data_IF_751794495531
#
_entry.id   IF_751794495531
#
_cell.length_a   1.000
_cell.length_b   1.000
_cell.length_c   1.000
_cell.angle_alpha   90.00
_cell.angle_beta   90.00
_cell.angle_gamma   90.00
#
_symmetry.space_group_name_H-M   'P 1'
#
loop_
_entity.id
_entity.type
_entity.pdbx_description
1 polymer ?
#
# COMPACT_ATOMS: atom_id res chain seq x y z
N UNK A 1 -17.14 2.04 -21.53
CA UNK A 1 -16.35 0.59 -22.01
C UNK A 1 -16.64 -0.19 -21.03
N UNK A 2 -16.99 -1.51 -21.22
CA UNK A 2 -17.58 -2.13 -20.20
C UNK A 2 -16.27 -3.95 -20.08
N UNK A 3 -15.59 -3.65 -19.00
CA UNK A 3 -14.24 -5.01 -18.63
C UNK A 3 -15.50 -6.26 -18.82
N UNK A 4 -14.36 -6.79 -19.46
CA UNK A 4 -14.25 -8.23 -19.57
C UNK A 4 -13.79 -9.41 -19.13
N UNK A 5 -13.97 -10.47 -19.05
CA UNK A 5 -13.04 -11.98 -18.76
C UNK A 5 -12.34 -12.08 -20.03
N UNK A 6 -10.70 -12.48 -19.68
CA UNK A 6 -9.87 -13.35 -20.45
C UNK A 6 -9.41 -12.50 -21.76
N UNK A 7 -9.54 -10.83 -21.43
CA UNK A 7 -9.53 -9.44 -22.11
C UNK A 7 -7.77 -8.85 -22.47
N UNK A 8 -7.19 -8.60 -23.36
CA UNK A 8 -5.86 -8.11 -23.03
C UNK A 8 -6.33 -6.72 -23.28
N UNK A 9 -6.17 -5.70 -22.51
CA UNK A 9 -6.02 -4.12 -22.49
C UNK A 9 -4.94 -3.39 -22.90
N UNK A 10 -4.62 -2.88 -23.54
CA UNK A 10 -3.34 -2.21 -24.12
C UNK A 10 -3.53 -0.44 -24.11
N UNK A 11 -3.15 0.85 -23.25
CA UNK A 11 -3.15 1.39 -23.78
C UNK A 11 -4.28 2.54 -23.94
N UNK A 12 -4.80 1.66 -22.82
CA UNK A 12 -6.23 2.40 -22.70
C UNK A 12 -6.46 3.37 -21.76
N UNK A 13 -7.40 4.69 -21.93
CA UNK A 13 -7.89 4.66 -20.46
C UNK A 13 -9.90 4.49 -20.48
N UNK A 14 -9.28 4.30 -19.00
CA UNK A 14 -10.99 3.87 -18.26
C UNK A 14 -11.36 5.28 -17.68
N UNK A 15 -12.39 6.20 -17.73
CA UNK A 15 -13.05 6.88 -16.82
C UNK A 15 -14.71 6.39 -16.48
N UNK A 16 -14.53 7.16 -15.10
CA UNK A 16 -15.88 6.97 -14.67
C UNK A 16 -16.71 5.56 -14.45
N UNK A 17 -15.54 4.81 -14.81
CA UNK A 17 -16.28 3.01 -14.76
C UNK A 17 -17.13 2.99 -13.34
N UNK A 18 -18.59 2.70 -13.21
CA UNK A 18 -19.49 1.96 -12.47
C UNK A 18 -19.36 0.43 -12.11
N UNK A 19 -18.13 0.20 -11.66
CA UNK A 19 -17.78 -1.53 -11.58
C UNK A 19 -17.63 -1.96 -10.22
N UNK A 20 -19.00 -1.81 -9.09
CA UNK A 20 -18.43 -1.82 -7.79
C UNK A 20 -19.36 -3.23 -7.94
N UNK A 21 -18.81 -4.25 -6.64
CA UNK A 21 -19.27 -5.38 -6.98
C UNK A 21 -19.09 -6.14 -8.48
N UNK A 22 -18.69 -5.85 -9.16
CA UNK A 22 -18.37 -6.89 -10.06
C UNK A 22 -17.50 -7.55 -10.28
N UNK A 23 -17.02 -8.85 -11.33
CA UNK A 23 -16.11 -9.69 -11.04
C UNK A 23 -15.63 -9.59 -12.36
N UNK A 24 -14.32 -9.44 -12.14
CA UNK A 24 -13.39 -9.51 -13.82
C UNK A 24 -12.06 -11.13 -13.35
N UNK A 25 -11.92 -11.82 -14.51
CA UNK A 25 -11.56 -13.01 -14.28
C UNK A 25 -10.33 -12.74 -15.19
N UNK A 26 -8.80 -13.22 -15.06
CA UNK A 26 -7.85 -13.54 -16.12
C UNK A 26 -7.85 -12.35 -17.65
N UNK A 27 -7.77 -10.92 -17.01
CA UNK A 27 -7.57 -10.01 -17.54
C UNK A 27 -6.08 -9.63 -17.32
N UNK A 28 -5.28 -8.90 -18.31
CA UNK A 28 -4.77 -8.59 -18.66
C UNK A 28 -4.39 -7.02 -19.18
N UNK A 29 -4.02 -5.81 -18.37
CA UNK A 29 -4.56 -4.44 -18.62
C UNK A 29 -2.80 -3.78 -18.42
N UNK A 30 -1.94 -3.61 -19.32
CA UNK A 30 -1.06 -3.23 -19.56
C UNK A 30 -1.24 -1.58 -20.36
N UNK A 31 -0.30 -0.57 -19.25
CA UNK A 31 -0.55 0.63 -19.72
C UNK A 31 -1.39 1.35 -19.68
N UNK A 32 -2.61 0.64 -18.93
CA UNK A 32 -3.80 1.31 -18.39
C UNK A 32 -3.93 2.32 -17.84
N UNK A 33 -4.57 3.26 -18.08
CA UNK A 33 -4.85 4.38 -16.77
C UNK A 33 -6.27 3.97 -16.34
N UNK A 34 -6.60 4.02 -15.20
CA UNK A 34 -8.27 4.25 -14.58
C UNK A 34 -8.54 5.59 -13.79
N UNK A 35 -9.37 6.53 -14.12
CA UNK A 35 -9.65 7.94 -13.79
C UNK A 35 -11.03 8.24 -13.01
N UNK A 36 -11.62 7.84 -11.89
CA UNK A 36 -12.72 8.63 -11.30
C UNK A 36 -13.58 6.85 -11.27
N UNK A 37 -13.09 5.50 -11.43
CA UNK A 37 -13.71 4.40 -11.42
C UNK A 37 -14.15 3.82 -10.17
N UNK A 38 -15.00 3.57 -9.60
CA UNK A 38 -15.98 2.61 -8.56
C UNK A 38 -15.09 1.46 -8.68
N UNK A 39 -14.51 1.00 -8.07
CA UNK A 39 -14.25 -0.43 -7.82
C UNK A 39 -14.68 -1.13 -6.52
N UNK A 40 -15.26 -0.38 -5.93
CA UNK A 40 -15.99 -1.07 -4.36
C UNK A 40 -16.22 -2.59 -4.37
N UNK A 41 -15.88 -3.35 -3.65
CA UNK A 41 -16.37 -4.29 -3.31
C UNK A 41 -15.90 -5.58 -4.63
N UNK A 42 -15.71 -5.07 -5.63
CA UNK A 42 -15.10 -6.24 -7.03
C UNK A 42 -13.94 -6.66 -6.81
N UNK A 43 -14.37 -7.84 -7.52
CA UNK A 43 -13.01 -8.84 -7.90
C UNK A 43 -12.49 -8.97 -8.39
N UNK A 44 -10.77 -9.15 -8.92
CA UNK A 44 -10.22 -9.00 -9.78
C UNK A 44 -9.38 -10.80 -9.46
N UNK A 45 -9.56 -11.86 -10.14
CA UNK A 45 -9.09 -12.81 -9.98
C UNK A 45 -8.15 -13.36 -10.85
N UNK A 46 -7.08 -13.35 -10.90
CA UNK A 46 -6.21 -13.66 -12.18
C UNK A 46 -5.53 -13.38 -13.07
N UNK A 47 -5.64 -12.03 -12.38
CA UNK A 47 -5.68 -10.37 -13.25
C UNK A 47 -4.49 -10.01 -13.53
N UNK A 48 -4.03 -9.36 -14.24
CA UNK A 48 -2.61 -8.69 -14.24
C UNK A 48 -2.49 -7.24 -14.50
N UNK A 49 -1.49 -6.09 -13.96
CA UNK A 49 -1.95 -4.77 -14.22
C UNK A 49 -0.37 -4.65 -14.11
N UNK A 50 0.28 -3.99 -15.77
CA UNK A 50 1.64 -3.67 -15.76
C UNK A 50 1.37 -2.34 -16.33
N UNK A 51 2.31 -1.41 -15.77
CA UNK A 51 3.05 -0.58 -15.83
C UNK A 51 1.26 0.88 -16.00
N UNK A 52 0.29 0.74 -15.04
CA UNK A 52 -1.20 0.80 -14.52
C UNK A 52 -1.07 1.99 -13.70
N UNK A 53 -2.19 3.06 -14.20
CA UNK A 53 -2.27 4.21 -13.28
C UNK A 53 -3.61 4.56 -12.86
N UNK A 54 -4.01 4.17 -11.29
CA UNK A 54 -4.73 4.70 -10.74
C UNK A 54 -5.33 5.75 -10.55
N UNK A 55 -6.33 6.54 -11.00
CA UNK A 55 -6.40 7.95 -10.05
C UNK A 55 -8.32 8.71 -9.53
N UNK A 56 -7.92 9.12 -8.72
CA UNK A 56 -9.13 9.22 -7.78
C UNK A 56 -10.14 8.16 -8.22
N UNK A 57 -9.46 7.04 -8.00
CA UNK A 57 -10.36 5.50 -8.15
C UNK A 57 -11.15 5.18 -6.18
N UNK A 58 -12.01 4.29 -6.56
CA UNK A 58 -12.34 3.95 -5.06
C UNK A 58 -11.93 2.44 -5.05
N UNK A 59 -11.54 1.44 -4.79
CA UNK A 59 -10.89 0.59 -4.31
C UNK A 59 -11.30 -0.33 -3.20
N UNK A 60 -12.39 0.27 -2.03
CA UNK A 60 -12.41 -0.03 -0.86
C UNK A 60 -13.14 -1.43 -1.09
N UNK A 61 -12.59 -2.68 -0.28
CA UNK A 61 -12.73 -4.20 -0.10
C UNK A 61 -13.12 -4.67 -1.56
N UNK A 62 -12.28 -4.18 -2.68
CA UNK A 62 -11.70 -4.92 -3.45
C UNK A 62 -10.78 -5.97 -3.27
N UNK A 63 -11.10 -7.41 -3.76
CA UNK A 63 -10.47 -8.52 -3.30
C UNK A 63 -9.73 -9.00 -4.88
N UNK A 64 -8.15 -9.33 -4.79
CA UNK A 64 -7.62 -9.39 -5.84
C UNK A 64 -6.60 -10.45 -5.64
N UNK A 65 -7.27 -11.68 -6.08
CA UNK A 65 -7.38 -12.81 -5.48
C UNK A 65 -6.43 -13.42 -6.58
N UNK A 66 -4.89 -13.73 -6.30
CA UNK A 66 -3.65 -14.29 -7.43
C UNK A 66 -3.54 -13.28 -8.54
N UNK A 67 -4.41 -11.72 -8.36
CA UNK A 67 -4.12 -11.10 -8.95
C UNK A 67 -2.56 -10.51 -8.77
N UNK A 68 -1.80 -10.01 -10.32
CA UNK A 68 -0.49 -9.31 -10.35
C UNK A 68 -0.81 -7.71 -10.26
N UNK A 69 0.43 -7.49 -9.88
CA UNK A 69 1.08 -5.46 -9.90
C UNK A 69 2.39 -5.78 -10.85
N UNK A 70 2.57 -5.31 -11.55
CA UNK A 70 4.02 -4.55 -12.20
C UNK A 70 4.27 -3.07 -12.21
N UNK A 71 5.09 -2.52 -11.60
CA UNK A 71 4.99 -0.74 -12.25
C UNK A 71 3.77 -0.68 -11.52
N UNK A 72 3.00 -0.65 -11.16
CA UNK A 72 1.40 0.01 -10.87
C UNK A 72 1.48 1.27 -9.72
N UNK A 73 0.95 2.42 -9.79
CA UNK A 73 0.47 3.45 -9.13
C UNK A 73 -0.78 3.72 -8.69
N UNK A 74 -0.88 3.90 -7.96
CA UNK A 74 -2.30 4.38 -7.12
C UNK A 74 -2.23 5.80 -6.52
N UNK A 75 -2.81 6.97 -7.36
CA UNK A 75 -3.19 8.48 -6.52
C UNK A 75 -4.42 8.48 -6.84
N UNK A 76 -4.50 9.25 -5.62
CA UNK A 76 -5.46 10.33 -4.57
C UNK A 76 -6.74 8.98 -4.94
N UNK A 77 -6.46 7.63 -4.47
CA UNK A 77 -7.33 6.83 -3.94
C UNK A 77 -7.95 6.38 -2.87
N UNK A 78 -8.89 5.35 -2.96
CA UNK A 78 -9.71 5.06 -1.63
C UNK A 78 -9.18 3.06 -1.41
N UNK A 79 -8.63 2.71 -0.91
CA UNK A 79 -7.70 1.95 -0.94
C UNK A 79 -8.13 1.01 0.23
N UNK A 80 -9.50 0.92 1.04
CA UNK A 80 -9.60 1.01 2.62
C UNK A 80 -10.24 -0.79 2.28
N UNK A 81 -9.33 -1.32 3.51
CA UNK A 81 -9.79 -2.86 3.86
C UNK A 81 -9.26 -3.70 2.84
N UNK A 82 -8.38 -3.80 2.01
CA UNK A 82 -7.69 -4.24 0.73
C UNK A 82 -6.77 -5.10 1.79
N UNK A 83 -6.96 -7.03 1.91
CA UNK A 83 -6.29 -7.85 1.75
C UNK A 83 -4.78 -7.69 0.51
N UNK A 84 -3.96 -7.47 0.97
CA UNK A 84 -2.83 -7.32 -0.35
C UNK A 84 -2.09 -9.17 -0.37
N UNK A 85 -2.05 -9.77 1.08
CA UNK A 85 -1.65 -11.38 0.69
C UNK A 85 -2.59 -11.95 -0.13
N UNK A 86 -3.58 -11.78 -0.66
CA UNK A 86 -4.36 -12.50 -1.31
C UNK A 86 -3.63 -12.35 -2.60
N UNK A 87 -2.63 -11.80 -3.07
CA UNK A 87 -2.12 -11.42 -4.55
C UNK A 87 -1.53 -12.53 -5.24
N UNK A 88 -1.06 -12.65 -6.07
CA UNK A 88 -0.37 -13.93 -6.75
C UNK A 88 1.25 -13.63 -6.60
N UNK A 89 1.61 -13.58 -5.45
CA UNK A 89 3.15 -13.50 -5.29
C UNK A 89 3.77 -14.51 -5.96
N UNK A 90 4.88 -14.11 -6.50
CA UNK A 90 5.61 -15.36 -7.44
C UNK A 90 7.26 -14.67 -7.31
N UNK A 91 8.54 -15.41 -6.99
CA UNK A 91 9.94 -15.35 -6.56
C UNK A 91 10.38 -14.44 -5.74
N UNK A 92 11.18 -13.83 -5.35
CA UNK A 92 11.76 -12.76 -4.75
C UNK A 92 11.77 -11.27 -5.55
N UNK A 93 11.03 -10.67 -4.65
CA UNK A 93 10.31 -9.28 -5.34
C UNK A 93 12.06 -8.74 -4.97
N UNK A 94 12.40 -7.62 -5.91
CA UNK A 94 13.52 -6.59 -5.36
C UNK A 94 12.77 -5.34 -4.83
N UNK A 95 11.64 -5.18 -6.02
CA UNK A 95 11.15 -3.94 -4.86
C UNK A 95 9.77 -4.15 -5.14
N UNK A 96 8.87 -2.87 -4.74
CA UNK A 96 7.51 -3.29 -4.52
C UNK A 96 6.98 -3.08 -5.54
N UNK A 97 6.01 -3.88 -6.37
CA UNK A 97 5.48 -4.04 -7.58
C UNK A 97 4.13 -2.76 -7.64
N UNK A 98 3.78 -2.23 -6.86
CA UNK A 98 3.08 -1.14 -6.96
C UNK A 98 3.41 -0.16 -5.45
N UNK A 99 2.88 1.33 -5.95
CA UNK A 99 2.95 2.50 -4.53
C UNK A 99 1.84 3.53 -4.65
N UNK A 100 1.69 3.87 -3.38
CA UNK A 100 0.70 4.93 -3.01
C UNK A 100 0.85 6.60 -2.77
N UNK A 101 0.48 7.09 -3.72
CA UNK A 101 0.67 8.68 -3.29
C UNK A 101 -1.01 9.40 -2.76
N UNK A 102 -1.28 10.15 -1.79
CA UNK A 102 -1.97 10.64 -1.45
C UNK A 102 -3.16 9.60 -0.99
N UNK A 103 -2.97 8.31 -0.96
CA UNK A 103 -3.94 7.79 -0.74
C UNK A 103 -4.67 7.54 0.53
N UNK A 104 -5.76 6.85 0.51
CA UNK A 104 -6.65 6.50 1.98
C UNK A 104 -6.35 4.62 2.05
N UNK A 105 -5.14 4.15 2.69
CA UNK A 105 -5.49 2.55 2.29
C UNK A 105 -5.39 1.58 3.94
N UNK A 106 -6.06 2.97 4.64
CA UNK A 106 -6.50 2.06 6.28
C UNK A 106 -7.45 1.11 6.03
N UNK A 107 -6.99 0.22 7.28
CA UNK A 107 -7.74 -1.51 7.14
C UNK A 107 -7.11 -2.26 7.00
N UNK A 108 -6.27 -2.23 5.74
CA UNK A 108 -5.69 -2.60 4.80
C UNK A 108 -4.31 -4.06 5.35
N UNK A 109 -4.47 -4.93 4.79
CA UNK A 109 -3.40 -5.95 5.42
C UNK A 109 -2.28 -6.50 4.43
N UNK A 110 -1.45 -6.29 4.60
CA UNK A 110 0.18 -6.34 4.13
C UNK A 110 0.98 -7.38 4.62
N UNK A 111 0.63 -8.06 5.47
CA UNK A 111 1.54 -9.06 7.14
C UNK A 111 2.12 -9.53 6.19
N UNK A 112 3.56 -10.06 6.71
CA UNK A 112 4.22 -10.87 6.04
C UNK A 112 4.56 -10.62 4.24
N UNK A 113 4.30 -9.79 4.15
CA UNK A 113 4.79 -9.42 2.45
C UNK A 113 6.52 -8.53 2.70
N UNK A 114 6.94 -9.28 1.32
CA UNK A 114 8.52 -8.73 1.00
C UNK A 114 7.81 -7.69 0.18
N UNK A 115 8.31 -5.99 0.37
CA UNK A 115 7.81 -4.97 -0.19
C UNK A 115 9.15 -3.83 0.10
N UNK A 116 10.22 -4.03 -0.57
CA UNK A 116 10.99 -3.72 -0.43
C UNK A 116 11.03 -2.41 -1.04
N UNK A 117 11.05 -0.81 -0.51
CA UNK A 117 11.18 0.41 -1.34
C UNK A 117 9.85 0.72 -1.93
N UNK A 118 8.79 0.17 -1.24
CA UNK A 118 7.23 0.28 -0.79
C UNK A 118 7.00 2.04 -0.67
N UNK A 119 6.31 2.77 -2.09
CA UNK A 119 5.72 3.86 -1.82
C UNK A 119 4.46 4.15 -1.10
N UNK A 120 4.79 4.68 -0.37
CA UNK A 120 3.26 5.40 0.90
C UNK A 120 3.32 6.53 1.19
N UNK A 121 3.56 7.69 0.30
CA UNK A 121 3.43 9.06 0.31
C UNK A 121 2.18 9.82 0.89
N UNK A 122 2.07 10.65 1.72
CA UNK A 122 1.41 11.67 1.99
C UNK A 122 -0.18 10.78 2.10
N UNK A 123 -0.20 9.71 2.58
CA UNK A 123 -1.31 8.67 2.79
C UNK A 123 -2.17 8.48 4.56
N UNK A 124 -3.27 7.86 4.38
CA UNK A 124 -4.03 7.78 4.85
C UNK A 124 -3.61 6.18 5.15
N UNK A 125 -2.76 5.74 6.30
CA UNK A 125 -2.90 4.41 6.73
C UNK A 125 -3.40 4.29 8.04
N UNK A 126 -4.25 4.10 8.47
CA UNK A 126 -4.63 3.85 9.83
C UNK A 126 -5.31 2.60 9.85
N UNK A 127 -4.70 1.88 11.25
CA UNK A 127 -5.03 0.13 11.36
C UNK A 127 -4.47 -0.35 10.15
N UNK A 128 -3.68 -0.42 9.57
CA UNK A 128 -3.08 -0.85 8.72
C UNK A 128 -1.92 -2.34 9.60
N UNK A 129 -2.12 -3.35 8.73
CA UNK A 129 -1.22 -4.10 9.64
C UNK A 129 -0.07 -4.96 8.17
N UNK A 130 1.23 -4.26 9.04
CA UNK A 130 2.85 -4.30 7.85
C UNK A 130 3.26 -5.46 9.06
N UNK A 131 2.84 -6.07 9.76
CA UNK A 131 3.55 -6.78 10.75
C UNK A 131 4.70 -8.20 9.92
N UNK A 132 5.39 -8.19 10.14
CA UNK A 132 6.48 -9.12 9.22
C UNK A 132 7.14 -8.86 8.14
N UNK A 133 6.65 -7.74 7.63
CA UNK A 133 7.43 -7.10 6.61
C UNK A 133 8.67 -6.67 6.08
N UNK A 134 8.94 -6.90 5.04
CA UNK A 134 10.42 -6.45 4.36
C UNK A 134 10.00 -5.32 3.89
N UNK A 135 10.24 -4.15 4.30
CA UNK A 135 9.75 -2.43 4.43
C UNK A 135 10.76 -1.94 3.84
N UNK A 136 12.65 -2.88 3.74
CA UNK A 136 13.37 -1.70 3.62
C UNK A 136 13.51 -0.82 2.20
N UNK A 137 13.42 0.58 3.03
CA UNK A 137 13.52 1.73 2.13
C UNK A 137 12.38 2.03 1.64
N UNK A 138 11.58 1.85 1.83
CA UNK A 138 9.89 2.15 2.01
C UNK A 138 10.10 3.43 2.63
N UNK A 139 9.06 4.57 1.10
CA UNK A 139 8.89 5.85 1.82
C UNK A 139 7.28 6.08 2.28
N UNK A 140 7.30 6.55 3.79
CA UNK A 140 5.80 6.82 4.52
C UNK A 140 5.86 8.21 4.68
N UNK A 141 6.71 9.29 4.23
CA UNK A 141 6.98 10.45 4.13
C UNK A 141 5.47 11.02 4.15
N UNK A 142 5.29 12.22 5.27
CA UNK A 142 3.90 12.92 5.18
C UNK A 142 2.62 11.81 5.32
N UNK A 143 3.07 10.68 5.92
CA UNK A 143 1.29 9.49 6.56
C UNK A 143 1.11 9.54 7.32
N UNK A 144 -0.23 9.88 7.80
CA UNK A 144 -0.65 9.04 8.70
C UNK A 144 -0.46 7.62 9.28
N UNK A 145 0.02 7.03 10.25
CA UNK A 145 0.44 5.82 10.37
C UNK A 145 -0.53 5.20 12.17
N UNK A 146 -1.97 6.03 12.10
CA UNK A 146 -2.66 5.85 13.43
C UNK A 146 -2.88 4.37 13.43
N UNK A 147 -2.46 3.46 14.50
CA UNK A 147 -2.89 2.56 14.91
C UNK A 147 -1.94 1.30 14.16
N UNK A 148 -1.46 1.65 12.88
CA UNK A 148 -0.28 0.89 12.51
C UNK A 148 0.92 0.29 12.97
N UNK A 149 0.77 -1.41 12.58
CA UNK A 149 1.16 -2.23 13.34
C UNK A 149 2.80 -2.54 12.19
N UNK A 150 3.97 -2.83 13.03
CA UNK A 150 4.72 -2.73 12.18
C UNK A 150 5.79 -3.97 12.73
N UNK A 151 5.28 -4.72 13.91
CA UNK A 151 5.80 -5.62 14.51
C UNK A 151 7.02 -7.07 14.01
N UNK A 152 7.96 -7.08 14.55
CA UNK A 152 9.11 -7.61 13.64
C UNK A 152 9.21 -7.40 11.81
N UNK A 153 9.29 -6.29 11.81
CA UNK A 153 9.19 -5.79 10.69
C UNK A 153 10.71 -5.04 9.93
N UNK A 154 11.26 -5.33 8.58
CA UNK A 154 12.24 -4.67 8.53
C UNK A 154 12.11 -3.25 7.94
N UNK A 155 12.17 -2.18 8.98
CA UNK A 155 12.09 -0.65 8.29
C UNK A 155 13.75 -0.26 8.09
N UNK A 156 14.36 -0.46 7.66
CA UNK A 156 15.83 -0.30 7.33
C UNK A 156 15.78 0.45 6.69
N UNK A 157 16.69 1.99 6.35
CA UNK A 157 16.84 2.80 5.24
C UNK A 157 15.09 3.28 5.25
N UNK A 158 14.36 3.15 5.68
CA UNK A 158 12.90 3.84 5.57
C UNK A 158 12.50 5.23 5.81
N UNK A 159 12.13 6.02 5.15
CA UNK A 159 11.74 7.08 5.35
C UNK A 159 10.53 7.89 6.04
N UNK A 160 10.39 7.96 6.99
CA UNK A 160 9.42 8.34 7.94
C UNK A 160 9.57 10.03 8.16
N UNK A 161 10.11 10.98 7.34
CA UNK A 161 10.19 12.38 7.49
C UNK A 161 8.35 12.97 7.16
N UNK A 162 7.83 13.94 8.30
CA UNK A 162 6.89 14.19 8.46
C UNK A 162 5.79 13.23 8.70
N UNK A 163 5.92 12.26 8.35
CA UNK A 163 5.06 11.08 9.24
C UNK A 163 4.13 11.04 10.45
N UNK A 164 3.15 10.50 11.26
CA UNK A 164 2.48 10.67 12.59
C UNK A 164 1.98 9.67 12.93
N UNK A 165 1.47 9.65 13.84
CA UNK A 165 0.94 9.38 15.16
C UNK A 165 1.89 7.66 14.81
N UNK A 166 2.73 7.51 14.64
CA UNK A 166 3.18 6.04 14.92
C UNK A 166 3.50 5.44 15.78
N UNK A 167 3.65 4.10 16.03
CA UNK A 167 4.11 3.51 17.30
C UNK A 167 4.87 2.42 16.41
N UNK A 168 6.76 2.53 16.42
CA UNK A 168 7.77 1.78 16.07
C UNK A 168 8.25 1.54 17.15
N UNK A 169 8.45 -0.10 17.52
CA UNK A 169 9.33 -0.51 18.43
C UNK A 169 10.41 -0.77 18.42
N UNK A 170 11.59 -0.16 18.30
CA UNK A 170 13.10 0.00 17.81
C UNK A 170 13.64 -1.19 18.35
N UNK A 171 13.32 -2.06 19.35
CA UNK A 171 13.49 -3.25 19.86
C UNK A 171 12.74 -4.64 19.35
N UNK A 172 12.02 -4.44 18.15
CA UNK A 172 11.17 -5.40 17.89
C UNK A 172 11.02 -5.63 16.38
N UNK A 173 12.17 -4.51 15.48
CA UNK A 173 12.13 -4.11 14.25
C UNK A 173 13.40 -3.50 14.00
N UNK A 174 14.00 -3.69 12.60
CA UNK A 174 15.29 -3.08 12.39
C UNK A 174 15.06 -1.67 11.61
N UNK A 175 15.19 -0.88 12.55
CA UNK A 175 15.03 0.72 11.54
C UNK A 175 16.65 0.72 11.40
N UNK A 176 17.76 0.47 11.28
CA UNK A 176 19.07 1.03 11.01
C UNK A 176 18.89 1.71 9.67
N UNK A 177 19.86 2.98 9.40
CA UNK A 177 19.58 4.59 8.69
C UNK A 177 17.93 4.59 8.20
N UNK A 178 17.34 4.32 9.14
CA UNK A 178 15.28 4.96 8.65
C UNK A 178 15.89 6.33 9.29
N UNK A 179 14.49 6.96 8.52
CA UNK A 179 14.74 8.71 8.47
C UNK A 179 13.46 9.30 9.67
N UNK A 180 13.27 9.70 10.51
CA UNK A 180 12.28 10.93 11.04
C UNK A 180 12.43 12.12 11.14
N UNK A 181 11.30 12.80 11.10
CA UNK A 181 11.58 14.26 12.26
C UNK A 181 10.95 14.30 13.60
N UNK A 182 11.75 15.74 13.82
CA UNK A 182 11.22 15.60 14.92
C UNK A 182 10.18 16.84 15.03
N UNK A 183 9.38 16.53 16.11
CA UNK A 183 9.07 15.72 17.72
C UNK A 183 8.85 14.65 17.34
N UNK A 184 8.21 14.10 16.42
CA UNK A 184 7.72 12.34 16.34
C UNK A 184 8.82 11.30 16.59
N UNK A 185 9.95 12.08 16.26
CA UNK A 185 11.26 10.36 16.61
C UNK A 185 11.09 10.11 18.27
N UNK A 186 10.72 11.21 18.85
CA UNK A 186 10.58 11.08 20.21
C UNK A 186 9.42 9.72 20.30
N UNK A 187 8.42 9.47 20.02
CA UNK A 187 7.88 8.54 20.01
C UNK A 187 8.57 6.90 19.86
N UNK A 188 9.29 6.67 19.22
CA UNK A 188 10.64 5.37 19.67
C UNK A 188 10.85 5.03 20.81
N UNK A 189 10.65 6.32 21.76
CA UNK A 189 11.49 6.59 23.34
C UNK A 189 10.25 5.29 24.06
N UNK A 190 8.95 5.51 23.45
CA UNK A 190 7.69 5.72 24.23
C UNK A 190 7.91 3.51 24.41
N UNK A 191 8.87 2.94 23.91
CA UNK A 191 9.15 1.43 24.07
C UNK A 191 9.82 1.09 24.95
N UNK A 192 10.92 2.34 25.31
CA UNK A 192 11.40 1.78 26.48
C UNK A 192 10.99 2.16 28.00
N UNK A 193 10.04 2.84 27.56
CA UNK A 193 9.65 3.47 29.65
C UNK A 193 10.56 4.64 29.95
N UNK A 194 10.62 5.05 29.48
CA UNK A 194 11.90 6.21 29.99
C UNK A 194 11.05 7.52 30.39
N UNK A 195 11.05 8.13 31.20
CA UNK A 195 10.56 9.40 31.65
C UNK A 195 11.60 10.50 30.91
N UNK A 196 10.65 11.62 30.63
CA UNK A 196 11.06 12.36 29.55
C UNK A 196 10.25 13.82 30.19
N UNK A 197 11.31 14.92 31.00
CA UNK A 197 11.08 15.84 31.52
C UNK A 197 10.57 17.40 30.11
N UNK A 198 10.20 17.98 30.23
CA UNK A 198 9.78 19.24 29.22
C UNK A 198 8.85 19.01 28.14
N UNK A 199 7.91 17.82 28.30
CA UNK A 199 7.40 17.85 27.10
C UNK A 199 5.64 17.96 27.56
#
# INVERSE_FOLDING_TARGET
MELKDNVFYEDLAFSALEFSRAVINSSTFERCEFLDCDFTESQFNDCKFMECVFRDCNLGLVKLTQTRFIETRFELCKIIGVNWTLLGWTGVTLSAPFGFDSCDISFSVFNSLNLPGLMARNCKANDVDFESCDLTGADFTKTDLTNTRFSSSKLNDCDFREANNFSINPTENSVEGANFSFPEVLNLLSSFRIKMDGI
#
